data_IF_805609190065
#
_entry.id   IF_805609190065
#
_cell.length_a   1.000
_cell.length_b   1.000
_cell.length_c   1.000
_cell.angle_alpha   90.00
_cell.angle_beta   90.00
_cell.angle_gamma   90.00
#
_symmetry.space_group_name_H-M   'P 1'
#
loop_
_entity.id
_entity.type
_entity.pdbx_description
1 polymer ?
#
# COMPACT_ATOMS: atom_id res chain seq x y z
N UNK A 1 23.78 0.24 5.48
CA UNK A 1 22.78 0.46 6.13
C UNK A 1 21.64 -0.02 5.34
N UNK A 2 20.51 -1.17 5.76
CA UNK A 2 19.99 -1.45 4.85
C UNK A 2 18.77 -0.73 4.08
N UNK A 3 17.99 -1.04 2.46
CA UNK A 3 17.68 0.09 2.09
C UNK A 3 15.64 -0.15 2.63
N UNK A 4 16.17 -1.64 2.95
CA UNK A 4 14.24 -1.52 3.88
C UNK A 4 14.06 -0.51 5.04
N UNK A 5 15.46 -0.63 6.26
CA UNK A 5 15.36 0.07 7.07
C UNK A 5 14.92 2.10 6.85
N UNK A 6 15.82 2.15 5.69
CA UNK A 6 15.64 3.60 5.42
C UNK A 6 14.13 4.13 4.96
N UNK A 7 13.93 3.04 4.13
CA UNK A 7 12.25 3.13 3.84
C UNK A 7 10.96 3.53 4.79
N UNK A 8 11.30 2.21 5.49
CA UNK A 8 10.60 1.80 6.46
C UNK A 8 10.17 3.51 7.57
N UNK A 9 11.66 4.08 7.79
CA UNK A 9 11.98 5.25 8.48
C UNK A 9 11.55 5.77 7.84
N UNK A 10 11.45 6.45 6.87
CA UNK A 10 10.80 7.45 5.47
C UNK A 10 9.31 7.13 5.63
N UNK A 11 8.67 6.17 5.72
CA UNK A 11 7.39 6.12 5.94
C UNK A 11 6.46 6.30 7.70
N UNK A 12 7.55 6.41 8.38
CA UNK A 12 7.04 6.63 9.38
C UNK A 12 6.42 5.11 10.27
N UNK A 13 7.14 4.11 10.33
CA UNK A 13 6.72 2.53 10.18
C UNK A 13 5.43 2.80 11.64
N UNK A 14 5.92 3.45 13.02
CA UNK A 14 5.12 3.38 14.03
C UNK A 14 3.92 3.75 14.08
N UNK A 15 3.34 4.56 12.92
CA UNK A 15 2.42 5.13 12.59
C UNK A 15 1.40 4.02 12.12
N UNK A 16 1.78 3.28 11.71
CA UNK A 16 1.24 2.02 10.31
C UNK A 16 0.40 0.62 10.69
N UNK A 17 -0.37 0.29 10.47
CA UNK A 17 -0.64 -0.49 11.21
C UNK A 17 -1.46 -1.32 10.01
N UNK A 18 -1.00 -3.29 10.18
CA UNK A 18 -1.86 -4.09 9.34
C UNK A 18 -2.76 -3.83 9.15
N UNK A 19 -3.18 -3.40 7.76
CA UNK A 19 -4.49 -3.86 7.12
C UNK A 19 -5.63 -4.67 7.38
N UNK A 20 -6.74 -4.20 8.21
CA UNK A 20 -7.50 -5.83 8.23
C UNK A 20 -8.82 -5.27 7.67
N UNK A 21 -9.23 -6.21 6.88
CA UNK A 21 -10.30 -6.38 5.92
C UNK A 21 -11.38 -6.50 7.04
N UNK A 22 -12.36 -5.57 6.92
CA UNK A 22 -13.70 -5.50 7.87
C UNK A 22 -14.92 -6.07 7.80
N UNK A 23 -15.01 -6.57 6.26
CA UNK A 23 -16.09 -7.23 5.59
C UNK A 23 -16.06 -8.22 5.60
N UNK A 24 -14.90 -9.09 5.88
CA UNK A 24 -14.78 -10.48 5.85
C UNK A 24 -13.72 -11.26 6.75
N UNK A 25 -14.75 -11.06 8.11
CA UNK A 25 -14.54 -11.92 8.93
C UNK A 25 -14.31 -13.41 8.46
N UNK A 26 -14.18 -14.14 8.44
CA UNK A 26 -14.56 -15.65 7.68
C UNK A 26 -14.13 -15.39 6.24
N UNK A 27 -13.31 -16.23 5.29
CA UNK A 27 -12.86 -17.77 5.60
C UNK A 27 -10.88 -17.57 5.82
N UNK A 28 -10.77 -15.93 5.20
CA UNK A 28 -8.95 -16.43 4.87
C UNK A 28 -8.22 -15.58 5.72
N UNK A 29 -8.61 -15.26 6.90
CA UNK A 29 -7.85 -14.40 8.02
C UNK A 29 -6.36 -15.09 8.33
N UNK A 30 -5.82 -15.36 7.19
CA UNK A 30 -4.26 -15.13 7.42
C UNK A 30 -3.57 -14.15 6.60
N UNK A 31 -3.52 -12.63 7.17
CA UNK A 31 -2.51 -12.07 6.60
C UNK A 31 -0.86 -12.19 5.73
N UNK A 32 -0.74 -13.29 5.86
CA UNK A 32 -0.20 -13.83 5.27
C UNK A 32 -0.32 -15.01 3.77
N UNK A 33 -1.56 -14.84 3.75
CA UNK A 33 -2.22 -15.42 2.63
C UNK A 33 -2.08 -15.68 1.09
N UNK A 34 -1.25 -16.98 0.89
CA UNK A 34 -0.21 -17.24 -0.09
C UNK A 34 -0.02 -16.23 -0.73
N UNK A 35 -0.36 -15.27 -1.77
CA UNK A 35 0.13 -14.96 -2.88
C UNK A 35 -0.55 -13.10 -3.20
N UNK A 36 -0.92 -12.46 -1.78
CA UNK A 36 -1.41 -11.45 -1.54
C UNK A 36 0.24 -10.27 -0.70
N UNK A 37 -0.21 -9.10 -1.43
CA UNK A 37 0.72 -8.11 -0.50
C UNK A 37 0.68 -8.31 0.78
N UNK A 38 1.53 -7.72 1.75
CA UNK A 38 1.34 -7.32 2.99
C UNK A 38 1.11 -5.92 3.16
N UNK A 39 -0.49 -5.71 3.73
CA UNK A 39 -0.92 -4.04 3.58
C UNK A 39 -0.83 -3.65 5.08
N UNK A 40 -0.24 -2.32 5.10
CA UNK A 40 -0.22 -1.55 6.15
C UNK A 40 -0.82 -0.24 6.26
N UNK A 41 -1.24 0.53 6.82
CA UNK A 41 -1.98 1.73 6.81
C UNK A 41 -2.11 2.40 7.89
N UNK A 42 -2.17 3.66 8.13
CA UNK A 42 -2.26 4.83 8.73
C UNK A 42 -3.64 4.48 9.70
N UNK A 43 -3.83 4.68 10.94
CA UNK A 43 -5.33 4.91 11.57
C UNK A 43 -6.07 6.36 10.65
N UNK A 44 -5.66 7.08 9.96
CA UNK A 44 -5.92 8.17 9.45
C UNK A 44 -6.80 7.78 7.77
N UNK A 45 -6.52 6.34 7.32
CA UNK A 45 -6.31 5.59 6.71
C UNK A 45 -5.86 6.51 5.07
N UNK A 46 -5.19 7.48 5.28
CA UNK A 46 -4.41 8.68 4.21
C UNK A 46 -2.77 7.69 3.80
N UNK A 47 -2.38 6.94 3.96
CA UNK A 47 -1.21 6.66 3.85
C UNK A 47 -0.59 5.36 3.79
N UNK A 48 -1.30 4.08 2.81
CA UNK A 48 -1.03 2.84 2.87
C UNK A 48 -0.03 2.54 2.45
N UNK A 49 1.24 1.39 2.85
CA UNK A 49 2.36 0.76 2.50
C UNK A 49 2.32 -0.27 2.19
N UNK A 50 2.50 -1.24 1.10
CA UNK A 50 2.33 -2.49 0.55
C UNK A 50 3.84 -2.76 0.47
N UNK A 51 4.08 -4.38 0.97
CA UNK A 51 5.02 -5.05 0.68
C UNK A 51 4.38 -6.08 -0.25
N UNK A 52 5.03 -6.32 -1.09
CA UNK A 52 5.15 -7.51 -2.44
C UNK A 52 5.85 -8.33 -2.13
N UNK A 53 6.00 -9.52 -1.95
CA UNK A 53 6.97 -10.52 -2.09
C UNK A 53 7.20 -11.48 -3.67
N UNK A 54 8.55 -11.77 -3.44
CA UNK A 54 8.73 -12.18 -5.15
C UNK A 54 7.61 -13.24 -5.16
N UNK A 55 7.07 -14.05 -3.87
CA UNK A 55 5.88 -15.23 -4.48
C UNK A 55 4.43 -14.48 -4.62
N UNK A 56 3.81 -12.90 -4.69
CA UNK A 56 3.03 -12.65 -4.26
C UNK A 56 2.38 -12.27 -6.29
N UNK A 57 1.50 -12.64 -6.51
CA UNK A 57 0.77 -12.24 -8.22
C UNK A 57 -0.56 -12.20 -7.83
N UNK A 58 -1.65 -11.83 -7.07
CA UNK A 58 -2.31 -11.49 -7.00
C UNK A 58 -2.72 -10.30 -7.03
N UNK A 59 -3.83 -9.50 -7.59
CA UNK A 59 -4.70 -8.45 -7.17
C UNK A 59 -5.38 -8.95 -6.45
N UNK A 60 -6.32 -7.86 -6.28
CA UNK A 60 -7.23 -7.67 -5.53
C UNK A 60 -8.26 -6.92 -4.96
N UNK A 61 -9.05 -6.46 -4.79
CA UNK A 61 -10.11 -5.02 -4.23
C UNK A 61 -9.70 -5.24 -3.14
N UNK A 62 -9.44 -3.73 -2.11
CA UNK A 62 -9.46 -3.47 -1.20
C UNK A 62 -10.57 -1.97 -0.64
N UNK A 63 -10.57 -2.25 0.40
CA UNK A 63 -11.98 -1.59 0.49
C UNK A 63 -11.17 -0.36 1.98
N UNK A 64 -11.91 0.61 2.49
CA UNK A 64 -11.27 1.81 3.33
C UNK A 64 -10.62 2.83 3.18
N UNK A 65 -10.82 2.83 1.89
CA UNK A 65 -10.35 4.22 0.79
C UNK A 65 -11.34 5.28 1.11
N UNK A 66 -10.52 6.12 1.68
CA UNK A 66 -11.43 7.19 1.45
C UNK A 66 -11.08 7.91 0.07
N UNK A 67 -12.33 8.98 -0.19
CA UNK A 67 -12.64 9.27 -1.71
C UNK A 67 -11.86 10.54 -2.06
N UNK A 68 -11.02 10.92 -3.04
CA UNK A 68 -9.82 11.91 -3.15
C UNK A 68 -8.84 11.73 -3.86
N UNK A 69 -8.05 12.51 -4.42
CA UNK A 69 -6.58 11.95 -5.35
C UNK A 69 -5.77 11.62 -4.05
N UNK A 70 -5.09 10.56 -4.72
CA UNK A 70 -3.75 9.39 -4.37
C UNK A 70 -2.60 9.73 -4.76
N UNK A 71 -1.28 9.84 -4.64
CA UNK A 71 -0.02 9.42 -5.50
C UNK A 71 0.08 7.75 -5.27
N UNK A 72 0.70 7.20 -5.57
CA UNK A 72 1.51 6.44 -6.13
C UNK A 72 3.08 6.27 -5.92
N UNK A 73 3.75 5.83 -5.61
CA UNK A 73 5.44 5.35 -5.80
C UNK A 73 5.55 4.11 -5.48
N UNK A 74 6.25 3.15 -6.45
CA UNK A 74 7.10 2.06 -6.32
C UNK A 74 8.34 2.37 -5.60
N UNK A 75 8.75 1.55 -4.68
CA UNK A 75 9.99 1.28 -4.13
C UNK A 75 10.77 -0.26 -4.16
N UNK A 76 12.20 0.04 -4.83
CA UNK A 76 13.06 -1.51 -4.81
C UNK A 76 13.89 -1.76 -3.91
N UNK A 77 13.26 -2.56 -3.04
CA UNK A 77 13.98 -2.64 -1.69
C UNK A 77 15.69 -3.00 -1.82
N UNK A 78 16.03 -3.49 -3.03
CA UNK A 78 17.54 -4.05 -3.69
C UNK A 78 18.18 -3.41 -3.60
N UNK A 79 17.84 -2.25 -4.61
CA UNK A 79 18.25 -0.59 -5.31
C UNK A 79 18.31 0.50 -4.13
N UNK A 80 17.25 0.32 -3.43
CA UNK A 80 17.12 1.39 -2.46
C UNK A 80 16.74 2.51 -3.35
N UNK A 81 16.08 2.67 -4.78
CA UNK A 81 15.32 3.51 -5.39
C UNK A 81 13.76 3.40 -5.57
N UNK A 82 13.05 4.37 -5.42
CA UNK A 82 11.91 4.75 -5.85
C UNK A 82 11.80 4.76 -7.18
N UNK A 83 10.41 4.43 -8.20
CA UNK A 83 10.58 4.84 -9.43
C UNK A 83 10.26 6.11 -9.90
N UNK A 84 10.81 6.63 -10.73
CA UNK A 84 10.97 8.29 -11.18
C UNK A 84 9.77 8.87 -11.18
N UNK A 85 8.66 8.30 -11.53
CA UNK A 85 7.43 8.84 -11.93
C UNK A 85 6.62 7.82 -11.07
N UNK A 86 5.92 9.19 -10.00
CA UNK A 86 4.63 8.50 -9.20
C UNK A 86 3.48 8.97 -10.04
N UNK A 87 2.94 8.07 -9.69
CA UNK A 87 1.46 7.84 -10.88
C UNK A 87 0.52 8.42 -9.68
N UNK A 88 -0.62 9.37 -10.13
CA UNK A 88 -1.64 9.97 -9.68
C UNK A 88 -2.92 9.56 -10.13
N UNK A 89 -3.88 8.96 -8.74
CA UNK A 89 -5.09 8.67 -9.40
C UNK A 89 -6.06 9.12 -8.36
N UNK A 90 -7.39 8.87 -9.00
CA UNK A 90 -8.12 9.52 -7.97
C UNK A 90 -9.40 8.04 -8.03
N UNK A 91 -9.87 7.89 -6.37
CA UNK A 91 -10.67 7.36 -5.70
C UNK A 91 -12.30 8.08 -5.93
N UNK A 92 -12.88 6.93 -6.16
CA UNK A 92 -14.28 8.08 -5.80
C UNK A 92 -15.46 7.30 -4.75
N UNK A 93 -15.23 6.19 -4.47
CA UNK A 93 -15.42 5.29 -3.58
C UNK A 93 -15.15 5.03 -2.57
N UNK A 94 -14.66 3.80 -1.85
CA UNK A 94 -14.54 2.97 -0.76
C UNK A 94 -12.72 2.40 -1.02
N UNK A 95 -13.34 1.87 -2.18
CA UNK A 95 -12.67 0.61 -2.88
C UNK A 95 -11.71 0.98 -4.45
N UNK A 96 -10.52 0.22 -3.77
CA UNK A 96 -9.25 0.23 -5.08
C UNK A 96 -9.05 -1.04 -5.31
N UNK A 97 -8.24 -1.22 -6.78
CA UNK A 97 -8.11 -2.78 -7.07
C UNK A 97 -6.50 -2.35 -6.74
N UNK A 98 -5.69 -2.98 -6.49
CA UNK A 98 -4.48 -2.94 -6.13
C UNK A 98 -3.79 -3.05 -7.18
N UNK A 99 -2.39 -2.64 -7.98
CA UNK A 99 -1.93 -3.14 -8.76
C UNK A 99 -0.98 -4.34 -8.99
N UNK A 100 -0.67 -5.02 -10.12
CA UNK A 100 0.32 -5.93 -9.92
C UNK A 100 1.90 -4.92 -9.72
N UNK A 101 2.81 -5.82 -9.18
CA UNK A 101 4.42 -5.03 -9.00
C UNK A 101 4.89 -4.91 -11.11
N UNK A 102 5.82 -4.06 -10.75
CA UNK A 102 6.68 -4.16 -12.19
C UNK A 102 6.90 -4.89 -12.90
N UNK A 103 8.02 -5.98 -11.94
CA UNK A 103 8.52 -7.48 -12.63
C UNK A 103 8.30 -8.77 -11.38
N UNK A 104 9.26 -9.55 -11.59
CA UNK A 104 9.26 -10.49 -10.96
C UNK A 104 9.81 -10.43 -9.27
N UNK A 105 10.66 -9.52 -9.04
CA UNK A 105 11.35 -9.28 -7.54
C UNK A 105 10.24 -8.75 -6.43
N UNK A 106 11.05 -8.34 -5.74
CA UNK A 106 10.16 -8.12 -4.21
C UNK A 106 9.70 -6.43 -4.55
N UNK A 107 8.85 -5.76 -4.22
CA UNK A 107 8.60 -4.77 -3.92
C UNK A 107 7.69 -3.95 -2.95
N UNK A 108 7.87 -2.47 -2.47
CA UNK A 108 7.19 -1.81 -1.77
C UNK A 108 6.56 -0.90 -2.73
N UNK A 109 5.33 -0.89 -2.18
CA UNK A 109 3.98 0.53 -2.71
C UNK A 109 4.23 1.15 -1.97
N UNK A 110 3.87 2.97 -1.67
CA UNK A 110 3.12 3.74 -1.16
C UNK A 110 2.60 4.30 -1.76
N UNK A 111 1.34 4.25 -0.80
CA UNK A 111 -0.05 5.18 -1.39
C UNK A 111 -0.43 5.94 -0.83
N UNK A 112 -0.42 7.39 -1.32
CA UNK A 112 -0.44 8.99 0.22
C UNK A 112 -1.52 9.63 -0.53
N UNK A 113 -2.73 9.65 0.42
CA UNK A 113 -3.84 10.49 -0.17
C UNK A 113 -3.39 12.18 -0.05
N UNK A 114 -3.62 12.87 -1.32
CA UNK A 114 -3.16 14.81 -1.58
C UNK A 114 -4.50 15.13 -0.56
N UNK A 115 -3.41 15.68 0.27
CA UNK A 115 -3.86 17.07 1.14
C UNK A 115 -4.96 17.56 0.27
N UNK A 116 -6.15 17.44 -0.14
CA UNK A 116 -7.04 18.67 -0.53
C UNK A 116 -8.06 19.09 0.57
N UNK A 117 -7.95 20.15 0.66
CA UNK A 117 -8.18 21.38 1.53
C UNK A 117 -9.21 20.83 2.66
N UNK A 118 -10.33 20.38 2.48
CA UNK A 118 -11.14 19.80 2.78
C UNK A 118 -11.72 18.11 2.17
N UNK A 119 -11.51 17.32 3.19
CA UNK A 119 -12.16 16.27 3.55
C UNK A 119 -12.33 15.39 4.31
N UNK A 120 -12.98 15.07 5.64
CA UNK A 120 -13.38 13.99 6.34
C UNK A 120 -13.54 12.75 5.82
N UNK A 121 -11.75 11.60 5.91
CA UNK A 121 -12.21 10.65 6.64
C UNK A 121 -13.01 10.49 7.79
#
# INVERSE_FOLDING_TARGET
MGYMRSFYEEQKFWELYPYRNQTKQGADGNPFGKKMPLITVTKDLKRWVFYYPQASRKTGVLDGFCPGVYTMRWYHPRTGQYDTHGYEFKITGHTWEIPVKPDMDDWCLVVVKKESGEDVC
#
